data_IF_018850975105
#
_entry.id   IF_018850975105
#
_cell.length_a   1.000
_cell.length_b   1.000
_cell.length_c   1.000
_cell.angle_alpha   90.00
_cell.angle_beta   90.00
_cell.angle_gamma   90.00
#
_symmetry.space_group_name_H-M   'P 1'
#
loop_
_entity.id
_entity.type
_entity.pdbx_description
1 polymer ?
#
# COMPACT_ATOMS: atom_id res chain seq x y z
N UNK A 1 5.67 -6.44 7.60
CA UNK A 1 4.34 -6.53 7.10
C UNK A 1 4.62 -7.71 5.77
N UNK A 2 3.70 -8.81 5.53
CA UNK A 2 3.85 -10.00 4.36
C UNK A 2 2.47 -9.39 3.02
N UNK A 3 2.87 -9.78 2.09
CA UNK A 3 1.65 -9.36 0.37
C UNK A 3 1.84 -10.81 0.14
N UNK A 4 0.39 -11.05 -0.01
CA UNK A 4 0.72 -12.29 -0.96
C UNK A 4 0.05 -11.37 -2.32
N UNK A 5 1.00 -11.57 -3.66
CA UNK A 5 0.43 -11.36 -5.00
C UNK A 5 1.36 -12.16 -5.88
N UNK A 6 1.16 -12.38 -7.28
CA UNK A 6 1.89 -12.93 -8.25
C UNK A 6 2.20 -14.46 -8.06
N UNK A 7 1.54 -15.17 -7.34
CA UNK A 7 1.62 -16.55 -6.69
C UNK A 7 2.40 -16.62 -5.35
N UNK A 8 3.17 -15.82 -4.86
CA UNK A 8 3.95 -15.70 -4.25
C UNK A 8 3.90 -14.68 -2.43
N UNK A 9 3.71 -15.11 -1.55
CA UNK A 9 4.24 -14.63 -0.52
C UNK A 9 5.52 -13.80 -0.18
N UNK A 10 5.74 -12.34 -0.04
CA UNK A 10 6.20 -11.30 -0.32
C UNK A 10 6.63 -10.48 1.00
N UNK A 11 7.54 -10.44 1.72
CA UNK A 11 8.29 -9.65 2.95
C UNK A 11 9.66 -8.55 2.37
N UNK A 12 9.78 -7.79 3.03
CA UNK A 12 11.06 -7.04 3.26
C UNK A 12 11.15 -7.31 4.80
N UNK A 13 12.98 -8.21 4.66
CA UNK A 13 13.73 -8.73 5.74
C UNK A 13 13.56 -7.53 7.25
N UNK A 14 13.02 -7.60 8.41
CA UNK A 14 13.59 -6.84 9.12
C UNK A 14 14.90 -6.48 9.75
N UNK A 15 15.75 -6.31 8.63
CA UNK A 15 17.19 -5.89 8.69
C UNK A 15 16.98 -3.85 8.06
N UNK A 16 17.99 -3.02 9.25
CA UNK A 16 18.26 -1.81 9.17
C UNK A 16 19.18 -2.05 7.54
N UNK A 17 17.95 -0.45 6.43
CA UNK A 17 18.71 -0.74 5.18
C UNK A 17 18.68 -1.73 4.12
N UNK A 18 17.34 -2.67 4.09
CA UNK A 18 16.95 -3.88 3.69
C UNK A 18 17.02 -3.38 2.48
N UNK A 19 17.92 -4.02 1.29
CA UNK A 19 18.04 -3.38 -0.19
C UNK A 19 17.63 -4.82 -1.24
N UNK A 20 16.89 -5.62 -0.16
CA UNK A 20 16.21 -6.81 -1.24
C UNK A 20 14.42 -7.16 -0.62
N UNK A 21 13.94 -7.88 -0.85
CA UNK A 21 12.74 -8.68 -0.16
C UNK A 21 12.70 -10.44 -0.69
N UNK A 22 12.45 -11.29 0.02
CA UNK A 22 12.32 -12.40 0.02
C UNK A 22 10.79 -12.46 -0.42
N UNK A 23 10.25 -13.67 -1.32
CA UNK A 23 9.58 -13.74 -2.09
C UNK A 23 9.39 -15.11 -2.36
N UNK A 24 8.61 -15.62 -1.28
CA UNK A 24 8.26 -17.48 -1.26
C UNK A 24 7.12 -17.84 -2.88
N UNK A 25 7.30 -18.44 -3.37
CA UNK A 25 6.38 -18.58 -4.98
C UNK A 25 5.58 -19.92 -4.13
N UNK A 26 4.29 -19.88 -3.93
CA UNK A 26 4.04 -20.82 -3.09
C UNK A 26 3.13 -22.03 -4.12
N UNK A 27 3.75 -22.34 -5.27
CA UNK A 27 3.30 -23.38 -6.18
C UNK A 27 4.75 -24.25 -6.06
N UNK A 28 5.82 -23.87 -6.09
CA UNK A 28 7.18 -24.57 -6.61
C UNK A 28 7.96 -24.41 -4.80
N UNK A 29 7.59 -24.13 -3.88
CA UNK A 29 7.62 -24.04 -2.42
C UNK A 29 9.10 -22.86 -2.70
N UNK A 30 9.29 -22.48 -3.19
CA UNK A 30 10.77 -21.82 -3.74
C UNK A 30 10.88 -20.43 -3.27
N UNK A 31 12.20 -20.14 -2.73
CA UNK A 31 12.39 -18.59 -1.95
C UNK A 31 13.06 -18.04 -3.52
N UNK A 32 13.24 -17.00 -3.51
CA UNK A 32 13.69 -15.50 -4.32
C UNK A 32 13.89 -14.72 -3.26
N UNK A 33 15.61 -14.05 -3.90
CA UNK A 33 15.61 -12.87 -3.42
C UNK A 33 15.49 -11.65 -4.55
N UNK A 34 14.79 -10.62 -4.32
CA UNK A 34 14.66 -10.08 -5.21
C UNK A 34 15.05 -8.45 -4.93
N UNK A 35 15.92 -8.18 -5.76
CA UNK A 35 16.69 -6.72 -5.04
C UNK A 35 15.50 -5.67 -5.36
N UNK A 36 15.65 -4.68 -4.25
CA UNK A 36 14.82 -3.33 -4.54
C UNK A 36 15.50 -2.50 -5.09
N UNK A 37 14.14 -1.75 -5.63
CA UNK A 37 15.06 -0.44 -6.55
C UNK A 37 15.60 0.39 -6.30
N UNK A 38 15.74 0.79 -4.84
CA UNK A 38 16.42 1.57 -4.21
C UNK A 38 16.63 1.00 -2.47
N UNK A 39 17.12 1.17 -1.83
CA UNK A 39 17.72 1.13 -0.73
C UNK A 39 16.26 1.34 0.25
N UNK A 40 15.97 0.45 1.15
CA UNK A 40 14.83 0.45 1.82
C UNK A 40 14.70 1.48 3.43
N UNK A 41 13.70 2.69 3.49
CA UNK A 41 13.68 3.41 4.79
C UNK A 41 12.98 2.83 5.85
N UNK A 42 12.76 3.37 6.90
CA UNK A 42 12.22 3.36 7.91
C UNK A 42 10.23 3.39 7.45
N UNK A 43 10.02 3.99 6.52
CA UNK A 43 8.78 4.68 6.52
C UNK A 43 7.94 3.91 4.55
N UNK A 44 8.91 2.93 4.15
CA UNK A 44 8.67 2.75 2.97
C UNK A 44 8.10 1.11 3.03
N UNK A 45 7.06 0.88 1.85
CA UNK A 45 6.34 -0.80 2.34
C UNK A 45 6.07 -1.20 1.09
N UNK A 46 6.11 -2.53 1.14
CA UNK A 46 5.73 -3.00 -0.24
C UNK A 46 4.13 -3.18 0.00
N UNK A 47 3.40 -3.24 -0.81
CA UNK A 47 1.99 -3.11 -1.17
C UNK A 47 1.35 -3.88 -2.46
N UNK A 48 0.20 -4.37 -2.43
CA UNK A 48 -0.19 -5.02 -3.73
C UNK A 48 -1.05 -3.62 -4.16
N UNK A 49 -0.77 -3.44 -5.38
CA UNK A 49 -1.29 -2.21 -6.50
C UNK A 49 -1.76 -3.05 -7.80
N UNK A 50 -3.26 -2.90 -8.03
CA UNK A 50 -3.75 -3.38 -9.16
C UNK A 50 -3.43 -5.26 -9.95
N UNK A 51 -3.24 -5.85 -8.65
CA UNK A 51 -2.78 -7.19 -8.99
C UNK A 51 -1.93 -7.67 -9.19
N UNK A 52 -0.65 -6.19 -8.72
CA UNK A 52 0.61 -6.33 -8.97
C UNK A 52 1.73 -6.12 -7.40
N UNK A 53 2.85 -6.76 -7.37
CA UNK A 53 3.56 -6.20 -6.29
C UNK A 53 3.96 -5.01 -6.19
N UNK A 54 4.45 -3.92 -5.53
CA UNK A 54 4.28 -2.49 -5.10
C UNK A 54 5.34 -2.66 -4.39
N UNK A 55 6.60 -1.41 -4.89
CA UNK A 55 7.51 -0.73 -3.54
C UNK A 55 6.91 0.37 -3.58
N UNK A 56 6.77 0.91 -2.31
CA UNK A 56 6.44 2.48 -2.25
C UNK A 56 7.47 2.87 -1.21
N UNK A 57 7.70 4.03 -1.98
CA UNK A 57 9.72 4.85 -1.25
C UNK A 57 9.30 5.96 -1.43
N UNK A 58 10.33 7.06 -0.28
CA UNK A 58 10.37 8.22 -0.40
C UNK A 58 11.81 8.54 -1.39
N UNK A 59 11.21 9.06 -2.39
CA UNK A 59 12.19 9.42 -3.68
C UNK A 59 13.28 10.22 -3.28
N UNK A 60 13.40 11.36 -4.45
CA UNK A 60 14.00 12.27 -3.95
C UNK A 60 13.21 13.32 -2.89
N UNK A 61 13.66 14.93 -3.12
CA UNK A 61 13.17 15.93 -2.39
C UNK A 61 11.59 15.79 -1.98
N UNK A 62 10.99 15.59 -1.35
CA UNK A 62 8.99 15.48 -1.05
C UNK A 62 8.75 14.77 -2.13
N UNK A 63 9.29 13.55 -2.48
CA UNK A 63 8.55 13.13 -3.74
C UNK A 63 8.24 11.30 -2.97
N UNK A 64 7.20 10.52 -3.35
CA UNK A 64 7.04 9.00 -2.94
C UNK A 64 6.98 8.64 -4.27
N UNK A 65 8.16 7.77 -4.76
CA UNK A 65 8.06 6.93 -5.79
C UNK A 65 7.51 5.11 -5.90
N UNK A 66 6.82 5.13 -6.84
CA UNK A 66 5.91 3.96 -6.83
C UNK A 66 6.13 2.83 -7.78
N UNK A 67 7.02 1.78 -7.39
CA UNK A 67 7.44 0.37 -8.65
C UNK A 67 6.47 -0.35 -8.47
N UNK A 68 6.71 -1.03 -9.53
CA UNK A 68 5.81 -1.87 -9.86
C UNK A 68 6.69 -3.51 -9.99
N UNK A 69 6.42 -4.57 -9.52
CA UNK A 69 6.85 -5.84 -10.32
C UNK A 69 5.83 -6.48 -10.56
N UNK A 70 6.18 -6.46 -11.76
CA UNK A 70 4.93 -7.56 -12.71
C UNK A 70 5.08 -9.30 -12.44
N UNK A 71 5.66 -9.71 -12.37
CA UNK A 71 6.79 -10.89 -11.83
C UNK A 71 7.35 -11.79 -11.60
N UNK A 72 7.90 -12.63 -10.99
CA UNK A 72 9.34 -13.20 -10.44
C UNK A 72 10.03 -13.03 -11.17
N UNK A 73 11.59 -12.22 -11.21
CA UNK A 73 12.33 -12.38 -12.61
C UNK A 73 12.09 -11.78 -13.27
N UNK A 74 11.05 -10.29 -13.22
CA UNK A 74 11.17 -9.32 -14.06
C UNK A 74 11.69 -8.50 -13.26
N UNK A 75 11.85 -7.22 -13.82
CA UNK A 75 12.50 -5.79 -13.25
C UNK A 75 11.55 -5.14 -13.01
N UNK A 76 12.00 -3.96 -11.38
CA UNK A 76 11.36 -2.83 -10.94
C UNK A 76 11.10 -2.16 -12.08
N UNK A 77 9.69 -1.50 -11.98
CA UNK A 77 9.14 -0.56 -13.38
C UNK A 77 8.75 0.75 -12.51
N UNK A 78 9.57 1.73 -12.07
CA UNK A 78 8.60 3.11 -11.81
C UNK A 78 7.51 3.10 -12.16
N UNK A 79 6.18 3.41 -12.25
CA UNK A 79 4.93 3.44 -12.57
C UNK A 79 4.55 5.10 -11.89
N UNK A 80 4.57 5.22 -11.28
CA UNK A 80 4.19 6.88 -10.47
C UNK A 80 4.92 7.26 -9.47
N UNK A 81 4.58 8.87 -9.24
CA UNK A 81 5.38 10.16 -8.57
C UNK A 81 4.87 10.55 -7.69
N UNK A 82 4.48 10.49 -6.28
CA UNK A 82 3.38 11.11 -5.94
C UNK A 82 4.34 12.77 -5.09
N UNK A 83 3.98 13.94 -5.79
CA UNK A 83 5.18 14.80 -5.19
C UNK A 83 4.07 15.05 -4.00
N UNK A 84 4.80 15.04 -3.01
CA UNK A 84 4.17 15.66 -1.76
C UNK A 84 5.07 17.35 -1.42
N UNK A 85 4.51 17.83 0.20
CA UNK A 85 4.79 18.99 0.98
C UNK A 85 6.00 18.70 1.87
N UNK A 86 6.56 19.01 2.16
CA UNK A 86 7.45 18.86 3.17
C UNK A 86 7.04 17.72 4.09
N UNK A 87 6.38 16.71 4.18
CA UNK A 87 5.63 15.82 4.45
C UNK A 87 6.63 14.60 4.65
N UNK A 88 7.31 13.87 5.40
CA UNK A 88 8.21 13.18 5.15
C UNK A 88 7.61 11.74 5.92
N UNK A 89 6.79 11.73 6.68
CA UNK A 89 6.65 10.45 7.96
C UNK A 89 5.26 9.76 7.25
N UNK A 90 4.79 9.95 5.70
CA UNK A 90 3.74 8.90 5.42
C UNK A 90 4.07 7.49 5.23
N UNK A 91 3.25 6.41 5.79
CA UNK A 91 3.65 5.36 5.68
C UNK A 91 2.57 4.62 4.86
N UNK A 92 2.76 4.26 3.76
CA UNK A 92 1.67 3.55 2.73
C UNK A 92 1.50 1.90 3.77
N UNK A 93 -0.11 2.28 3.38
CA UNK A 93 -0.72 0.59 4.16
C UNK A 93 -1.05 -0.20 3.43
N UNK A 94 -2.29 0.57 2.38
CA UNK A 94 -2.62 -0.32 0.92
C UNK A 94 -2.96 0.69 0.01
N UNK A 95 -3.44 -0.14 -1.27
CA UNK A 95 -3.86 -0.01 -2.67
C UNK A 95 -4.97 0.06 -2.74
N UNK A 96 -6.30 0.60 -3.11
CA UNK A 96 -7.63 0.37 -3.21
C UNK A 96 -7.47 0.05 -4.69
N UNK A 97 -7.89 -1.77 -5.29
CA UNK A 97 -7.66 -2.09 -6.41
C UNK A 97 -8.54 -1.67 -7.73
N UNK A 98 -10.10 -0.55 -6.79
CA UNK A 98 -10.81 -0.65 -7.97
C UNK A 98 -11.32 1.07 -8.20
N UNK A 99 -10.33 2.10 -7.75
CA UNK A 99 -10.34 3.03 -7.99
C UNK A 99 -9.04 3.91 -7.61
N UNK A 100 -7.30 2.91 -8.06
CA UNK A 100 -6.19 3.35 -7.86
C UNK A 100 -6.34 4.57 -6.94
N UNK A 101 -5.99 4.21 -5.78
CA UNK A 101 -6.24 5.20 -4.89
C UNK A 101 -5.27 4.34 -3.83
N UNK A 102 -4.48 4.95 -3.21
CA UNK A 102 -3.15 4.83 -1.99
C UNK A 102 -4.04 5.76 -0.91
N UNK A 103 -3.49 4.06 0.69
CA UNK A 103 -4.06 4.83 1.58
C UNK A 103 -2.61 5.19 2.23
N UNK A 104 -2.13 5.99 2.75
CA UNK A 104 -1.49 6.93 3.87
C UNK A 104 -1.72 6.70 5.08
N UNK A 105 -1.00 6.84 6.18
CA UNK A 105 -1.11 7.16 7.75
C UNK A 105 -0.01 7.40 7.94
N UNK A 106 0.02 9.03 8.41
CA UNK A 106 0.66 9.79 8.79
C UNK A 106 1.70 8.96 10.19
N UNK A 107 3.11 8.82 10.59
CA UNK A 107 3.62 8.48 11.32
C UNK A 107 3.33 9.45 13.05
N UNK A 108 3.64 10.86 12.57
CA UNK A 108 3.41 11.73 13.39
C UNK A 108 1.91 11.84 14.56
N UNK A 109 1.06 11.88 13.62
CA UNK A 109 -0.30 12.48 14.38
C UNK A 109 -1.08 11.35 13.94
N UNK A 110 -0.84 9.94 13.04
CA UNK A 110 -1.66 9.11 13.06
C UNK A 110 -2.71 9.14 11.54
N UNK A 111 -3.22 10.02 11.36
CA UNK A 111 -4.09 10.74 10.63
C UNK A 111 -3.79 9.92 9.33
N UNK A 112 -5.26 9.80 8.71
CA UNK A 112 -5.06 9.14 7.34
C UNK A 112 -5.42 10.11 5.92
N UNK A 113 -4.35 9.43 4.80
CA UNK A 113 -4.70 10.58 3.39
C UNK A 113 -4.92 9.30 2.90
N UNK A 114 -6.01 9.46 1.51
CA UNK A 114 -6.12 9.06 0.28
C UNK A 114 -5.42 9.52 -1.15
N UNK A 115 -4.82 9.07 -1.48
CA UNK A 115 -4.07 9.72 -3.05
C UNK A 115 -5.04 9.13 -3.94
N UNK A 116 -5.12 9.40 -4.87
CA UNK A 116 -6.24 9.04 -6.19
C UNK A 116 -4.80 9.40 -7.22
N UNK A 117 -4.44 8.36 -7.62
CA UNK A 117 -3.29 8.44 -8.85
C UNK A 117 -3.83 9.25 -10.12
N UNK A 118 -5.65 9.23 -10.61
CA UNK A 118 -5.85 9.90 -11.57
C UNK A 118 -5.65 11.43 -11.64
N UNK A 119 -6.30 11.67 -10.44
CA UNK A 119 -6.58 13.70 -10.14
C UNK A 119 -5.38 13.48 -9.55
N UNK A 120 -4.14 12.82 -9.27
CA UNK A 120 -2.93 13.11 -8.27
C UNK A 120 -2.93 14.11 -6.93
N UNK A 121 -4.28 14.15 -6.44
CA UNK A 121 -4.70 14.76 -5.42
C UNK A 121 -4.33 14.03 -3.93
N UNK A 122 -4.01 14.34 -3.18
CA UNK A 122 -4.03 13.80 -1.68
C UNK A 122 -4.82 14.66 -1.06
N UNK A 123 -5.81 13.40 -0.28
CA UNK A 123 -7.28 13.84 0.54
C UNK A 123 -6.80 13.60 1.82
N UNK A 124 -6.96 14.28 2.82
CA UNK A 124 -6.76 14.11 4.61
C UNK A 124 -8.56 12.99 4.89
N UNK A 125 -8.15 11.75 5.21
CA UNK A 125 -9.68 11.49 5.68
C UNK A 125 -10.05 11.70 6.44
N UNK A 126 -11.23 13.00 6.74
CA UNK A 126 -11.58 12.59 8.55
C UNK A 126 -12.77 11.99 8.73
N UNK A 127 -12.29 10.80 9.42
CA UNK A 127 -12.99 10.15 10.47
C UNK A 127 -13.89 10.64 11.18
N UNK A 128 -15.29 10.39 11.04
CA UNK A 128 -15.33 10.22 12.55
C UNK A 128 -15.74 9.35 13.28
N UNK A 129 -15.52 9.54 14.86
CA UNK A 129 -15.23 8.86 16.12
C UNK A 129 -16.29 7.32 15.61
N UNK A 130 -17.17 7.33 15.14
CA UNK A 130 -18.04 5.77 15.04
C UNK A 130 -17.58 5.25 13.79
N UNK A 131 -16.94 6.16 12.60
CA UNK A 131 -16.17 4.93 11.51
C UNK A 131 -15.21 4.08 11.29
N UNK A 132 -14.20 4.56 12.18
CA UNK A 132 -12.92 4.23 12.82
C UNK A 132 -13.13 2.67 12.98
N UNK A 133 -13.99 2.31 13.89
CA UNK A 133 -14.15 0.85 14.17
C UNK A 133 -15.10 0.01 13.06
N UNK A 134 -15.51 0.49 11.80
CA UNK A 134 -16.61 -0.15 10.85
C UNK A 134 -15.14 -0.08 9.62
N UNK A 135 -14.37 0.56 9.92
CA UNK A 135 -13.33 0.91 8.69
C UNK A 135 -12.11 -0.40 8.84
N UNK A 136 -11.86 -0.26 9.92
CA UNK A 136 -11.10 -1.56 10.44
C UNK A 136 -11.73 -2.64 10.35
N UNK A 137 -13.01 -2.95 10.77
CA UNK A 137 -13.88 -4.28 10.48
C UNK A 137 -13.63 -4.71 9.38
N UNK A 138 -13.84 -3.50 8.31
CA UNK A 138 -14.06 -3.68 6.83
C UNK A 138 -12.82 -4.38 6.35
N UNK A 139 -11.49 -3.82 6.56
CA UNK A 139 -10.62 -4.33 6.08
C UNK A 139 -9.78 -5.73 6.52
N UNK A 140 -10.51 -5.81 7.87
CA UNK A 140 -10.35 -7.41 8.22
C UNK A 140 -11.35 -8.27 8.10
N UNK A 141 -12.55 -8.07 7.56
CA UNK A 141 -13.69 -8.72 6.64
C UNK A 141 -12.92 -9.20 5.29
N UNK A 142 -12.13 -8.01 4.56
CA UNK A 142 -11.64 -8.32 3.51
C UNK A 142 -10.34 -9.01 2.96
N UNK A 143 -9.69 -8.93 4.71
CA UNK A 143 -8.57 -9.39 4.62
C UNK A 143 -8.60 -11.66 5.64
N UNK A 144 -10.09 -11.52 5.23
CA UNK A 144 -10.55 -13.15 5.80
C UNK A 144 -10.63 -13.25 6.95
N UNK A 145 -10.55 -12.39 8.28
CA UNK A 145 -11.22 -12.80 9.26
C UNK A 145 -12.39 -13.03 9.62
N UNK A 146 -12.79 -14.16 9.79
CA UNK A 146 -14.38 -14.32 9.79
C UNK A 146 -14.84 -14.14 10.68
N UNK A 147 -15.33 -12.91 10.72
CA UNK A 147 -17.04 -12.92 11.29
C UNK A 147 -17.79 -11.60 11.77
N UNK A 148 -18.76 -11.08 11.11
CA UNK A 148 -20.43 -10.91 10.85
C UNK A 148 -20.12 -8.91 10.93
N UNK A 149 -20.17 -8.58 9.38
CA UNK A 149 -21.43 -7.79 9.57
C UNK A 149 -21.60 -7.12 7.84
N UNK A 150 -22.79 -7.72 7.49
CA UNK A 150 -23.11 -6.95 5.88
C UNK A 150 -23.28 -5.71 6.31
N UNK A 151 -23.82 -4.54 5.15
CA UNK A 151 -24.09 -3.27 5.16
C UNK A 151 -22.96 -2.43 6.09
N UNK A 152 -21.98 -1.68 5.34
CA UNK A 152 -21.63 -0.48 4.85
C UNK A 152 -20.18 -0.13 3.85
N UNK A 153 -20.28 -1.16 2.98
CA UNK A 153 -19.11 -1.39 1.50
C UNK A 153 -19.89 -0.04 1.09
N UNK A 154 -20.87 0.08 0.98
CA UNK A 154 -21.82 1.09 -0.03
C UNK A 154 -21.39 2.64 0.50
N UNK A 155 -21.30 2.95 1.46
CA UNK A 155 -21.25 4.12 2.38
C UNK A 155 -20.06 5.24 1.72
N UNK A 156 -19.15 4.38 1.47
CA UNK A 156 -17.43 4.62 0.74
C UNK A 156 -17.66 4.64 -0.55
N UNK A 157 -18.87 4.30 -1.20
CA UNK A 157 -19.14 4.34 -2.53
C UNK A 157 -20.02 5.54 -3.01
N UNK A 158 -20.44 6.28 -1.74
CA UNK A 158 -21.71 7.08 -1.94
C UNK A 158 -20.86 8.42 -1.84
N UNK A 159 -19.66 8.63 -0.59
CA UNK A 159 -18.99 9.98 -0.39
C UNK A 159 -18.06 10.12 -1.19
N UNK A 160 -17.12 9.15 -2.24
CA UNK A 160 -16.43 9.16 -3.16
C UNK A 160 -16.77 9.21 -5.03
N UNK A 161 -18.03 9.12 -4.92
CA UNK A 161 -18.63 9.60 -6.43
C UNK A 161 -19.73 10.54 -6.56
N UNK A 162 -19.43 11.41 -5.31
CA UNK A 162 -20.38 13.01 -5.13
C UNK A 162 -19.95 13.79 -5.21
N UNK A 163 -18.48 14.04 -4.99
CA UNK A 163 -17.76 15.62 -5.44
C UNK A 163 -16.16 15.46 -6.15
#
# INVERSE_FOLDING_TARGET
>A
MHVSVIGALHWVPHIEHSDYIVSMEVDKEKFHTIPLPKIGRTHDRIVETGGFLSFVAYGEVNQIDIWILKGLGESWTKQHSIKMGCVLDMVPLLSLRIQGVMIFKRDEDGSFSAHAFQLQVMRKIEMCHCQVRFYLMSIALFLGVRRVARTCVIDLFLHLVQN
#
